data_IF_409155204980
#
_entry.id   IF_409155204980
#
_cell.length_a   1.000
_cell.length_b   1.000
_cell.length_c   1.000
_cell.angle_alpha   90.00
_cell.angle_beta   90.00
_cell.angle_gamma   90.00
#
_symmetry.space_group_name_H-M   'P 1'
#
loop_
_entity.id
_entity.type
_entity.pdbx_description
1 polymer ?
#
# COMPACT_ATOMS: atom_id res chain seq x y z
N UNK A 1 27.82 8.56 -6.58
CA UNK A 1 26.93 7.78 -6.82
C UNK A 1 26.25 6.76 -7.44
N UNK A 2 26.42 5.64 -7.45
CA UNK A 2 25.70 4.86 -9.07
C UNK A 2 24.71 3.52 -7.72
N UNK A 3 23.17 3.82 -8.58
CA UNK A 3 22.45 2.37 -7.64
C UNK A 3 22.22 1.83 -9.30
N UNK A 4 22.49 0.83 -9.27
CA UNK A 4 22.10 -0.45 -10.45
C UNK A 4 21.32 -1.67 -9.63
N UNK A 5 20.62 -2.52 -10.61
CA UNK A 5 19.82 -3.47 -10.30
C UNK A 5 20.59 -4.92 -10.67
N UNK A 6 21.16 -5.76 -10.17
CA UNK A 6 21.32 -6.99 -10.34
C UNK A 6 20.40 -7.71 -11.54
N UNK A 7 21.22 -8.04 -12.64
CA UNK A 7 20.48 -9.33 -13.24
C UNK A 7 20.64 -10.73 -12.91
N UNK A 8 20.60 -11.70 -14.04
CA UNK A 8 20.53 -13.06 -13.56
C UNK A 8 22.24 -13.44 -12.90
N UNK A 9 23.15 -12.50 -13.23
CA UNK A 9 24.19 -12.98 -13.58
C UNK A 9 25.00 -12.53 -12.00
N UNK A 10 24.25 -11.88 -10.71
CA UNK A 10 24.58 -12.24 -9.78
C UNK A 10 24.36 -13.26 -8.77
N UNK A 11 24.87 -13.78 -8.54
CA UNK A 11 24.74 -15.57 -7.71
C UNK A 11 25.25 -15.44 -6.25
N UNK A 12 24.16 -15.48 -5.19
CA UNK A 12 24.89 -15.69 -4.26
C UNK A 12 24.28 -17.25 -3.95
N UNK A 13 25.42 -17.75 -3.05
CA UNK A 13 25.33 -18.95 -2.67
C UNK A 13 25.00 -20.27 -3.81
N UNK A 14 25.70 -20.06 -5.16
CA UNK A 14 24.60 -20.67 -6.29
C UNK A 14 23.30 -20.19 -6.87
N UNK A 15 23.04 -19.43 -6.47
CA UNK A 15 21.08 -18.92 -7.01
C UNK A 15 21.48 -17.55 -7.04
N UNK A 16 20.51 -17.27 -8.30
CA UNK A 16 20.37 -15.80 -9.27
C UNK A 16 19.57 -14.37 -8.25
N UNK A 17 20.06 -13.75 -8.26
CA UNK A 17 19.14 -12.50 -7.74
C UNK A 17 18.72 -11.36 -8.57
N UNK A 18 18.25 -11.75 -9.66
CA UNK A 18 17.70 -10.47 -10.39
C UNK A 18 16.95 -9.14 -9.62
N UNK A 19 17.34 -8.35 -9.87
CA UNK A 19 16.74 -7.30 -9.34
C UNK A 19 17.41 -6.75 -8.11
N UNK A 20 17.76 -7.33 -7.55
CA UNK A 20 18.89 -7.30 -6.22
C UNK A 20 19.81 -5.60 -6.32
N UNK A 21 19.77 -4.72 -5.21
CA UNK A 21 20.61 -3.63 -5.32
C UNK A 21 21.59 -3.93 -4.89
N UNK A 22 22.51 -3.34 -6.20
CA UNK A 22 23.90 -3.22 -5.70
C UNK A 22 24.20 -1.08 -5.95
N UNK A 23 25.16 -0.80 -4.93
CA UNK A 23 25.42 0.61 -4.65
C UNK A 23 27.34 0.82 -5.35
N UNK A 24 27.31 1.62 -6.23
CA UNK A 24 28.76 1.87 -6.40
C UNK A 24 29.13 3.40 -6.33
N UNK A 25 30.10 3.65 -6.10
CA UNK A 25 31.05 5.62 -5.89
C UNK A 25 31.08 5.56 -7.25
N UNK A 26 30.82 7.22 -7.07
CA UNK A 26 31.62 7.50 -8.27
C UNK A 26 32.47 7.20 -8.81
N UNK A 27 33.43 6.85 -8.35
CA UNK A 27 34.56 5.93 -9.14
C UNK A 27 34.45 4.69 -9.77
N UNK A 28 33.03 4.14 -9.76
CA UNK A 28 32.06 3.37 -10.06
C UNK A 28 32.99 1.74 -9.29
N UNK A 29 33.50 2.32 -8.00
CA UNK A 29 33.60 1.18 -7.28
C UNK A 29 33.00 0.38 -6.91
N UNK A 30 32.64 -0.45 -5.95
CA UNK A 30 31.81 -0.62 -4.59
C UNK A 30 32.02 -0.17 -3.90
N UNK A 31 30.59 0.08 -3.53
CA UNK A 31 30.19 0.48 -2.17
C UNK A 31 30.37 -0.77 -1.12
N UNK A 32 31.06 -1.10 -0.77
CA UNK A 32 30.99 -2.73 0.02
C UNK A 32 30.57 -2.52 1.32
N UNK A 33 30.72 -1.61 2.13
CA UNK A 33 29.52 -0.99 3.08
C UNK A 33 28.20 -1.74 2.65
N UNK A 34 27.57 -0.77 1.94
CA UNK A 34 26.01 -1.05 1.61
C UNK A 34 25.76 -2.02 1.24
N UNK A 35 26.52 -2.42 0.30
CA UNK A 35 26.10 -3.85 -0.54
C UNK A 35 26.69 -5.19 0.50
N UNK A 36 27.26 -5.25 1.20
CA UNK A 36 27.58 -5.89 2.71
C UNK A 36 26.24 -6.50 3.56
N UNK A 37 25.86 -4.64 3.51
CA UNK A 37 24.57 -4.89 4.42
C UNK A 37 23.19 -5.11 3.67
N UNK A 38 23.12 -4.71 2.17
CA UNK A 38 22.21 -5.01 1.57
C UNK A 38 21.51 -7.12 1.39
N UNK A 39 22.99 -7.78 1.09
CA UNK A 39 23.35 -9.49 1.89
C UNK A 39 22.93 -9.46 3.09
N UNK A 40 23.29 -8.80 4.09
CA UNK A 40 22.66 -9.74 5.55
C UNK A 40 21.75 -8.99 5.57
N UNK A 41 20.87 -8.01 5.40
CA UNK A 41 19.54 -7.07 5.51
C UNK A 41 18.50 -8.02 5.22
N UNK A 42 18.75 -7.57 3.51
CA UNK A 42 17.48 -8.27 2.35
C UNK A 42 17.27 -9.92 2.25
N UNK A 43 18.34 -10.59 2.42
CA UNK A 43 18.41 -11.71 2.20
C UNK A 43 17.52 -12.71 3.59
N UNK A 44 17.75 -12.08 4.77
CA UNK A 44 16.79 -12.50 5.65
C UNK A 44 15.71 -13.00 5.40
N UNK A 45 15.35 -14.21 5.92
CA UNK A 45 13.74 -15.07 5.67
C UNK A 45 12.33 -14.12 6.10
N UNK A 46 12.57 -13.11 6.86
CA UNK A 46 11.73 -12.45 7.39
C UNK A 46 11.37 -11.18 6.75
N UNK A 47 12.59 -10.73 6.11
CA UNK A 47 12.43 -9.57 5.09
C UNK A 47 12.61 -9.30 3.95
N UNK A 48 13.02 -10.89 3.74
CA UNK A 48 13.47 -11.21 1.89
C UNK A 48 12.27 -11.23 0.77
N UNK A 49 10.73 -10.29 0.63
CA UNK A 49 9.97 -9.80 -0.55
C UNK A 49 11.03 -9.31 -1.10
N UNK A 50 10.95 -9.37 -2.75
CA UNK A 50 12.00 -8.93 -3.51
C UNK A 50 11.25 -7.62 -3.54
N UNK A 51 10.42 -7.00 -3.41
CA UNK A 51 9.53 -5.69 -3.05
C UNK A 51 9.81 -4.59 -2.10
N UNK A 52 10.77 -4.90 -1.29
CA UNK A 52 11.38 -4.17 -0.06
C UNK A 52 12.71 -3.64 -1.01
N UNK A 53 13.25 -4.70 -1.64
CA UNK A 53 14.40 -3.89 -2.04
C UNK A 53 14.64 -2.69 -3.28
N UNK A 54 13.80 -2.09 -3.54
CA UNK A 54 14.05 -1.11 -4.50
C UNK A 54 14.04 0.22 -3.74
N UNK A 55 12.72 0.03 -2.32
CA UNK A 55 13.00 1.22 -1.53
C UNK A 55 14.14 1.59 -0.32
N UNK A 56 14.84 -0.14 -0.38
CA UNK A 56 16.04 -0.23 1.03
C UNK A 56 17.19 -0.19 0.11
N UNK A 57 17.32 -0.12 -1.16
CA UNK A 57 18.46 0.11 -2.00
C UNK A 57 18.60 1.92 -2.44
N UNK A 58 17.24 2.47 -2.49
CA UNK A 58 16.96 4.18 -2.77
C UNK A 58 17.28 4.69 -1.29
N UNK A 59 17.08 4.00 -0.25
CA UNK A 59 17.21 4.68 0.56
C UNK A 59 19.02 5.05 1.07
N UNK A 60 19.43 3.68 1.03
CA UNK A 60 20.76 4.00 1.01
C UNK A 60 21.47 4.57 0.03
N UNK A 61 21.24 4.91 -1.34
CA UNK A 61 21.59 5.24 -1.97
C UNK A 61 21.98 6.87 -1.67
N UNK A 62 20.35 7.27 -1.47
CA UNK A 62 20.06 8.89 -1.09
C UNK A 62 21.16 9.22 0.17
N UNK A 63 21.35 8.17 0.86
CA UNK A 63 22.40 8.09 1.77
C UNK A 63 23.78 8.52 2.25
N UNK A 64 23.78 7.39 1.13
CA UNK A 64 25.64 7.60 0.43
C UNK A 64 25.76 8.76 -0.06
N UNK A 65 24.94 9.23 -1.18
CA UNK A 65 24.77 10.42 -2.20
C UNK A 65 25.36 11.79 -0.93
N UNK A 66 24.36 11.63 -0.19
CA UNK A 66 24.44 12.76 1.03
C UNK A 66 25.66 13.14 1.78
N UNK A 67 26.79 11.62 2.21
CA UNK A 67 27.74 11.59 2.58
C UNK A 67 29.01 12.01 1.54
N UNK A 68 28.62 11.82 0.35
CA UNK A 68 29.72 11.67 -0.89
C UNK A 68 30.07 13.38 -0.97
N UNK A 69 28.52 13.86 -1.41
CA UNK A 69 28.29 15.20 -1.71
C UNK A 69 28.80 15.77 -0.91
N UNK A 70 29.14 15.70 0.36
CA UNK A 70 29.51 16.51 1.43
C UNK A 70 31.09 16.34 2.19
N UNK A 71 31.46 15.33 1.75
CA UNK A 71 33.05 15.41 1.98
C UNK A 71 32.68 14.55 3.25
N UNK A 72 31.83 13.36 3.86
CA UNK A 72 31.83 13.39 5.29
C UNK A 72 32.19 11.59 5.30
N UNK A 73 32.97 11.31 5.86
CA UNK A 73 33.17 10.24 6.73
C UNK A 73 32.25 9.53 7.41
N UNK A 74 31.13 8.65 6.62
CA UNK A 74 29.90 7.82 7.49
C UNK A 74 30.43 7.16 8.97
N UNK A 75 31.60 6.74 9.03
CA UNK A 75 32.29 5.99 10.66
C UNK A 75 33.07 7.22 11.55
N UNK A 76 32.71 8.61 10.91
CA UNK A 76 32.93 9.55 12.35
C UNK A 76 31.46 10.01 12.95
N UNK A 77 31.17 8.97 13.86
CA UNK A 77 30.08 9.63 14.71
C UNK A 77 30.56 9.98 16.09
N UNK A 78 31.75 10.75 16.06
CA UNK A 78 31.95 11.57 16.84
C UNK A 78 32.67 12.86 16.62
N UNK A 79 31.97 13.34 15.57
CA UNK A 79 32.66 14.24 14.91
C UNK A 79 32.59 15.73 15.62
N UNK A 80 31.68 15.61 17.00
CA UNK A 80 31.98 17.29 17.84
C UNK A 80 31.02 18.04 17.63
N UNK A 81 30.03 17.91 16.16
CA UNK A 81 29.19 18.47 15.65
C UNK A 81 27.46 18.63 16.84
N UNK A 82 27.22 19.96 17.01
CA UNK A 82 25.82 20.10 17.74
C UNK A 82 24.66 19.09 17.06
N UNK A 83 24.56 18.22 16.20
CA UNK A 83 23.83 17.67 15.65
C UNK A 83 24.62 16.09 14.97
N UNK A 84 23.71 14.72 15.22
CA UNK A 84 24.84 13.45 14.56
C UNK A 84 24.36 13.69 13.21
N UNK A 85 25.39 12.40 12.45
CA UNK A 85 25.21 13.01 10.93
C UNK A 85 23.58 11.80 10.35
N UNK A 86 23.57 11.77 11.29
CA UNK A 86 21.91 10.89 11.09
C UNK A 86 20.72 11.85 10.89
N UNK A 87 21.20 12.64 11.79
CA UNK A 87 19.98 13.62 12.07
C UNK A 87 20.19 14.79 11.21
N UNK A 88 21.23 15.40 10.24
CA UNK A 88 21.72 15.95 9.37
C UNK A 88 21.00 15.33 8.48
N UNK A 89 21.62 14.18 8.02
CA UNK A 89 20.95 13.72 6.86
C UNK A 89 18.97 13.71 6.52
N UNK A 90 18.74 13.53 8.11
CA UNK A 90 17.13 13.95 8.04
C UNK A 90 16.80 15.59 7.89
N UNK A 91 17.53 16.31 8.43
CA UNK A 91 17.41 17.66 8.08
C UNK A 91 17.37 18.14 6.45
N UNK A 92 18.32 17.41 6.03
CA UNK A 92 18.56 17.50 4.60
C UNK A 92 17.52 17.01 3.66
N UNK A 93 16.73 15.92 4.25
CA UNK A 93 15.38 15.05 3.22
C UNK A 93 14.63 15.86 3.72
N UNK A 94 14.53 17.07 4.82
CA UNK A 94 13.09 17.70 4.81
C UNK A 94 13.04 18.78 4.46
N UNK A 95 14.47 19.51 4.46
CA UNK A 95 14.57 20.85 4.61
C UNK A 95 15.12 21.04 2.68
N UNK A 96 16.43 20.38 2.71
CA UNK A 96 16.61 20.58 0.95
C UNK A 96 15.66 19.72 0.33
N UNK A 97 16.08 18.77 0.32
CA UNK A 97 14.52 17.83 -0.41
C UNK A 97 13.28 17.63 -0.29
N UNK A 98 12.85 18.67 0.66
CA UNK A 98 10.99 18.59 0.54
C UNK A 98 10.59 17.49 1.09
N UNK A 99 10.81 16.48 1.34
CA UNK A 99 10.64 15.17 1.18
C UNK A 99 9.51 14.80 2.25
N UNK A 100 8.69 14.31 1.96
CA UNK A 100 7.56 13.84 2.83
C UNK A 100 7.85 13.30 4.05
N UNK A 101 7.30 13.59 5.26
CA UNK A 101 8.12 13.02 6.40
C UNK A 101 8.10 11.70 6.78
N UNK A 102 6.73 10.97 6.03
CA UNK A 102 6.73 9.78 6.25
C UNK A 102 7.71 8.27 5.15
N UNK A 103 8.18 9.50 3.98
CA UNK A 103 9.27 8.92 3.12
C UNK A 103 10.73 9.28 3.89
N UNK A 104 10.85 10.20 4.60
CA UNK A 104 12.11 10.50 5.31
C UNK A 104 12.26 9.53 6.07
N UNK A 105 11.29 9.03 6.71
CA UNK A 105 11.03 8.15 8.22
C UNK A 105 11.28 7.18 7.53
N UNK A 106 10.79 6.43 6.27
CA UNK A 106 11.36 5.10 6.10
C UNK A 106 12.82 5.12 5.32
N UNK A 107 13.24 6.38 4.90
CA UNK A 107 14.90 6.49 4.59
C UNK A 107 15.66 5.76 5.67
N UNK A 108 15.53 6.82 6.86
CA UNK A 108 15.96 6.75 7.54
C UNK A 108 16.24 5.46 8.87
N UNK A 109 14.90 4.64 8.25
CA UNK A 109 14.82 3.60 9.32
C UNK A 109 15.75 2.27 9.02
N UNK A 110 16.41 2.49 7.07
CA UNK A 110 17.25 1.40 6.49
C UNK A 110 18.41 2.15 6.72
N UNK A 111 18.62 3.50 6.85
CA UNK A 111 20.05 4.07 7.44
C UNK A 111 20.44 3.44 9.12
N UNK A 112 18.87 3.81 9.43
CA UNK A 112 19.23 3.10 11.02
C UNK A 112 19.90 1.78 11.07
N UNK A 113 19.25 0.51 10.63
CA UNK A 113 19.48 -1.09 10.07
C UNK A 113 20.60 -0.86 9.60
N UNK A 114 21.44 0.00 8.71
CA UNK A 114 22.52 -0.02 8.34
C UNK A 114 23.12 0.11 9.53
N UNK A 115 23.68 1.39 10.40
CA UNK A 115 24.22 1.40 11.46
C UNK A 115 24.00 0.52 12.42
N UNK A 116 23.00 0.35 12.95
CA UNK A 116 23.13 -1.15 13.40
C UNK A 116 23.51 -2.45 12.92
N UNK A 117 23.88 -2.39 11.96
CA UNK A 117 24.50 -3.22 11.37
C UNK A 117 26.21 -3.13 11.36
N UNK A 118 26.47 -1.90 10.96
CA UNK A 118 28.36 -1.50 10.86
C UNK A 118 28.68 -1.49 12.52
N UNK A 119 27.91 -1.39 13.49
CA UNK A 119 27.77 -1.71 15.12
C UNK A 119 28.75 -2.90 15.02
N UNK A 120 27.88 -3.84 14.74
CA UNK A 120 27.82 -5.48 14.69
C UNK A 120 29.22 -6.04 14.36
N UNK A 121 29.37 -4.77 12.82
CA UNK A 121 30.48 -5.71 12.09
C UNK A 121 31.66 -4.37 12.83
N UNK A 122 31.59 -3.80 13.74
CA UNK A 122 33.05 -3.51 14.32
C UNK A 122 33.14 -2.15 13.31
N UNK A 123 32.46 -1.66 12.43
CA UNK A 123 32.98 -0.36 11.47
C UNK A 123 32.81 1.01 12.24
N UNK A 124 31.90 0.74 13.31
CA UNK A 124 31.84 2.31 14.24
C UNK A 124 31.85 1.97 15.84
N UNK A 125 32.41 2.74 16.49
CA UNK A 125 32.73 2.73 17.70
C UNK A 125 31.52 2.35 18.55
N UNK A 126 29.84 3.49 18.20
CA UNK A 126 28.56 3.51 18.36
C UNK A 126 27.94 4.11 17.22
N UNK A 127 26.36 3.97 17.74
CA UNK A 127 25.33 4.74 17.30
C UNK A 127 25.24 6.13 17.11
N UNK A 128 25.11 6.69 15.70
CA UNK A 128 24.92 8.01 15.39
C UNK A 128 23.73 8.69 15.72
N UNK A 129 22.81 7.91 16.97
CA UNK A 129 21.60 7.76 17.42
C UNK A 129 21.12 7.53 18.48
N UNK A 130 20.33 8.22 19.21
CA UNK A 130 19.80 7.47 21.26
C UNK A 130 18.55 6.57 20.13
N UNK A 131 17.96 5.82 21.35
CA UNK A 131 16.71 5.00 21.68
C UNK A 131 16.47 6.37 22.72
N UNK A 132 14.91 6.74 22.42
CA UNK A 132 13.97 7.21 23.46
C UNK A 132 13.15 6.70 23.61
N UNK A 133 12.90 6.68 25.28
CA UNK A 133 11.40 6.16 25.46
C UNK A 133 10.15 7.29 25.46
N UNK A 134 9.43 6.93 23.97
CA UNK A 134 8.82 8.05 23.64
C UNK A 134 7.05 7.54 24.55
N UNK A 135 6.34 8.34 25.06
CA UNK A 135 5.43 8.39 25.52
C UNK A 135 4.49 9.20 24.36
N UNK A 136 3.94 7.33 23.77
CA UNK A 136 3.14 7.53 22.84
C UNK A 136 1.30 7.69 23.14
N UNK A 137 0.81 8.86 22.91
CA UNK A 137 -0.51 9.66 23.81
C UNK A 137 -1.07 8.49 22.71
N UNK A 138 -1.96 7.75 24.27
CA UNK A 138 -2.92 6.92 24.34
C UNK A 138 -3.72 6.74 23.30
N UNK A 139 -4.30 6.00 22.26
CA UNK A 139 -4.90 6.02 21.42
C UNK A 139 -6.11 5.90 22.50
N UNK A 140 -7.16 6.55 22.73
CA UNK A 140 -8.51 6.68 23.00
C UNK A 140 -9.57 5.46 22.70
N UNK A 141 -9.32 4.38 22.12
CA UNK A 141 -9.62 3.77 20.72
C UNK A 141 -10.11 2.31 21.18
N UNK A 142 -11.63 1.66 20.97
CA UNK A 142 -11.96 0.64 21.30
C UNK A 142 -10.55 -0.53 21.66
N UNK A 143 -9.64 -0.97 21.31
CA UNK A 143 -8.35 -1.69 22.03
C UNK A 143 -7.35 -1.31 23.25
N UNK A 144 -7.61 0.01 23.65
CA UNK A 144 -7.19 1.01 24.41
C UNK A 144 -6.23 0.22 25.82
N UNK A 145 -7.54 -0.47 26.18
CA UNK A 145 -7.06 -1.70 27.51
C UNK A 145 -6.76 -2.56 26.75
N UNK A 146 -6.14 -3.36 25.93
CA UNK A 146 -5.34 -4.32 25.35
C UNK A 146 -3.99 -4.29 25.62
N UNK A 147 -3.34 -2.61 25.23
CA UNK A 147 -1.95 -2.44 25.18
C UNK A 147 -0.87 -2.36 27.06
N UNK A 148 -0.28 -3.28 26.34
CA UNK A 148 0.62 -3.81 27.89
C UNK A 148 1.91 -3.09 27.80
N UNK A 149 1.85 -1.76 26.69
CA UNK A 149 3.16 -1.14 26.88
C UNK A 149 2.78 -0.33 27.78
N UNK A 150 2.07 0.33 27.99
CA UNK A 150 1.53 1.24 29.03
C UNK A 150 1.69 2.54 27.93
N UNK A 151 1.76 2.59 26.91
CA UNK A 151 2.13 3.99 26.13
C UNK A 151 3.13 4.38 25.97
N UNK A 152 4.33 3.26 26.18
CA UNK A 152 5.52 3.53 25.83
C UNK A 152 6.07 2.86 24.89
N UNK A 153 6.69 3.64 23.88
CA UNK A 153 7.50 3.40 22.51
C UNK A 153 8.63 3.62 22.57
N UNK A 154 9.82 3.08 22.39
CA UNK A 154 10.65 3.07 21.99
C UNK A 154 11.08 3.80 20.59
N UNK A 155 11.38 5.04 20.29
CA UNK A 155 11.28 5.74 19.14
C UNK A 155 13.21 6.05 19.30
N UNK A 156 13.21 5.72 17.89
CA UNK A 156 14.96 6.44 17.63
C UNK A 156 15.16 8.33 17.66
N UNK A 157 15.80 8.72 18.33
CA UNK A 157 15.36 10.06 18.28
C UNK A 157 15.78 11.22 16.86
N UNK A 158 16.51 10.45 16.09
CA UNK A 158 16.66 11.01 14.80
C UNK A 158 15.27 10.74 13.89
N UNK A 159 14.17 10.66 14.41
CA UNK A 159 13.22 9.96 13.50
C UNK A 159 11.79 11.24 13.93
N UNK A 160 11.48 11.52 12.11
CA UNK A 160 10.61 12.60 12.03
C UNK A 160 8.99 12.09 12.72
N UNK A 161 8.53 12.99 13.54
CA UNK A 161 7.15 12.76 14.02
C UNK A 161 6.07 12.52 12.99
N UNK A 162 5.30 10.96 13.43
CA UNK A 162 4.43 10.37 13.27
C UNK A 162 3.49 11.28 12.88
N UNK A 163 3.04 12.27 11.94
CA UNK A 163 1.63 12.50 11.35
C UNK A 163 0.47 11.49 11.07
N UNK A 164 -0.50 10.89 11.12
CA UNK A 164 -1.27 9.80 10.86
C UNK A 164 -2.56 10.61 10.45
N UNK A 165 -2.43 10.88 8.54
CA UNK A 165 -3.01 11.70 8.26
C UNK A 165 -4.03 10.25 7.88
N UNK A 166 -6.21 10.78 8.41
CA UNK A 166 -6.65 10.05 8.21
C UNK A 166 -7.17 9.43 6.40
N UNK A 167 -8.12 8.23 6.31
CA UNK A 167 -7.18 7.75 4.70
C UNK A 167 -8.41 8.33 4.51
N UNK A 168 -8.13 9.21 2.83
CA UNK A 168 -9.39 9.68 2.17
C UNK A 168 -9.84 8.50 1.59
N UNK A 169 -11.00 8.56 1.14
CA UNK A 169 -12.28 7.48 0.47
C UNK A 169 -13.21 8.83 -0.51
N UNK A 170 -13.61 8.65 -1.35
CA UNK A 170 -14.41 9.16 -2.51
C UNK A 170 -15.94 8.92 -1.75
N UNK A 171 -16.73 9.93 -1.91
CA UNK A 171 -18.44 9.83 -1.64
C UNK A 171 -19.19 9.38 -2.44
N UNK A 172 -20.67 9.18 -2.60
CA UNK A 172 -20.90 7.99 -3.67
C UNK A 172 -21.44 9.24 -4.97
N UNK A 173 -21.15 10.50 -5.07
CA UNK A 173 -21.06 11.38 -6.26
C UNK A 173 -19.67 11.44 -6.92
N UNK A 174 -18.68 11.51 -6.36
CA UNK A 174 -17.37 11.41 -6.30
C UNK A 174 -17.24 9.99 -7.21
N UNK A 175 -17.77 8.52 -6.92
CA UNK A 175 -17.74 7.31 -7.29
C UNK A 175 -18.42 7.65 -8.79
N UNK A 176 -19.59 8.02 -8.80
CA UNK A 176 -20.08 7.89 -10.13
C UNK A 176 -19.59 9.11 -11.13
N UNK A 177 -19.00 10.30 -10.77
CA UNK A 177 -18.42 10.93 -11.34
C UNK A 177 -16.91 10.14 -12.03
N UNK A 178 -16.10 9.27 -11.06
CA UNK A 178 -14.95 8.91 -11.83
C UNK A 178 -15.16 7.92 -12.65
N UNK A 179 -16.12 7.02 -12.30
CA UNK A 179 -16.42 6.25 -13.36
C UNK A 179 -17.26 6.48 -14.35
N UNK A 180 -17.84 7.84 -14.32
CA UNK A 180 -18.30 8.10 -16.28
C UNK A 180 -17.00 8.87 -16.86
N UNK A 181 -16.03 8.98 -15.98
CA UNK A 181 -14.63 9.83 -17.07
C UNK A 181 -14.05 8.71 -16.96
N UNK A 182 -14.15 7.65 -16.74
CA UNK A 182 -14.00 6.16 -17.55
C UNK A 182 -14.27 5.94 -18.24
N UNK A 183 -13.79 6.26 -19.75
CA UNK A 183 -14.19 6.59 -21.22
C UNK A 183 -13.76 5.00 -21.56
N UNK A 184 -12.68 4.61 -21.19
CA UNK A 184 -12.34 3.55 -21.60
C UNK A 184 -13.05 1.98 -20.60
N UNK A 185 -13.74 1.04 -21.31
CA UNK A 185 -15.17 0.30 -20.94
C UNK A 185 -14.18 -0.73 -20.13
N UNK A 186 -12.84 -1.35 -20.31
CA UNK A 186 -11.90 -2.02 -19.61
C UNK A 186 -11.49 -1.22 -18.30
N UNK A 187 -11.35 -0.03 -18.56
CA UNK A 187 -10.77 0.81 -17.43
C UNK A 187 -11.73 1.06 -16.52
N UNK A 188 -13.09 1.37 -16.84
CA UNK A 188 -14.15 1.55 -16.08
C UNK A 188 -13.94 0.00 -15.38
N UNK A 189 -14.70 -1.33 -15.92
CA UNK A 189 -14.94 -2.07 -15.55
C UNK A 189 -13.69 -2.63 -14.31
N UNK A 190 -12.28 -3.01 -14.23
CA UNK A 190 -11.51 -2.72 -13.78
C UNK A 190 -11.78 -1.50 -12.07
N UNK A 191 -11.74 -0.85 -12.57
CA UNK A 191 -12.54 0.59 -11.47
C UNK A 191 -13.93 -0.02 -10.60
N UNK A 192 -14.44 -0.72 -11.67
CA UNK A 192 -15.89 -1.31 -10.53
C UNK A 192 -15.50 -2.73 -9.91
N UNK A 193 -14.44 -3.42 -10.31
CA UNK A 193 -13.90 -4.27 -9.16
C UNK A 193 -13.42 -3.79 -8.35
N UNK A 194 -12.75 -2.69 -8.21
CA UNK A 194 -12.05 -2.26 -6.75
C UNK A 194 -13.15 -1.98 -5.89
N UNK A 195 -13.97 -1.15 -6.52
CA UNK A 195 -15.14 -0.40 -5.71
C UNK A 195 -16.16 -1.61 -4.98
N UNK A 196 -16.59 -2.36 -5.38
CA UNK A 196 -17.17 -3.28 -5.39
C UNK A 196 -16.41 -4.80 -4.28
N UNK A 197 -15.18 -4.70 -4.18
CA UNK A 197 -14.88 -5.79 -3.39
C UNK A 197 -13.75 -5.36 -2.92
N UNK A 198 -13.00 -4.12 -2.78
CA UNK A 198 -11.68 -3.70 -2.26
C UNK A 198 -10.36 -4.31 -2.41
N UNK A 199 -10.38 -4.97 -3.35
CA UNK A 199 -9.57 -5.97 -3.79
C UNK A 199 -8.08 -4.77 -3.71
N UNK A 200 -6.94 -5.29 -3.45
CA UNK A 200 -5.26 -4.53 -3.52
C UNK A 200 -5.25 -4.39 -5.29
N UNK A 201 -4.51 -3.55 -5.48
CA UNK A 201 -3.76 -3.05 -7.33
C UNK A 201 -3.42 -4.45 -7.43
N UNK A 202 -2.52 -5.42 -6.72
CA UNK A 202 -1.98 -6.52 -7.57
C UNK A 202 -2.79 -7.36 -7.90
N UNK A 203 -4.01 -7.35 -7.05
CA UNK A 203 -5.20 -8.41 -6.63
C UNK A 203 -6.15 -8.34 -7.86
N UNK A 204 -6.23 -6.73 -7.96
CA UNK A 204 -7.24 -6.34 -9.24
C UNK A 204 -6.13 -7.04 -10.59
N UNK A 205 -4.49 -6.88 -10.56
CA UNK A 205 -4.06 -6.95 -11.99
C UNK A 205 -4.27 -8.16 -12.41
N UNK A 206 -4.14 -9.16 -11.10
CA UNK A 206 -4.23 -10.75 -11.46
C UNK A 206 -5.43 -11.46 -11.41
N UNK A 207 -6.46 -10.88 -11.39
CA UNK A 207 -7.72 -11.59 -11.01
C UNK A 207 -7.70 -12.05 -12.11
N UNK A 208 -8.23 -14.02 -12.29
CA UNK A 208 -8.40 -14.38 -12.75
C UNK A 208 -9.91 -14.06 -13.67
N UNK A 209 -9.46 -14.77 -15.25
CA UNK A 209 -10.87 -14.53 -15.69
C UNK A 209 -11.88 -16.17 -15.09
N UNK A 210 -10.96 -17.16 -14.79
CA UNK A 210 -11.72 -18.40 -14.25
C UNK A 210 -12.73 -18.40 -13.21
N UNK A 211 -12.39 -16.90 -12.40
CA UNK A 211 -13.34 -16.73 -11.16
C UNK A 211 -14.90 -15.53 -12.11
N UNK A 212 -14.82 -15.48 -13.26
CA UNK A 212 -16.21 -15.13 -13.95
C UNK A 212 -16.80 -16.28 -14.18
N UNK A 213 -17.50 -16.27 -13.76
CA UNK A 213 -18.79 -17.21 -14.59
C UNK A 213 -20.56 -16.57 -14.90
N UNK A 214 -21.16 -17.30 -15.76
CA UNK A 214 -22.45 -16.48 -15.63
C UNK A 214 -23.36 -17.18 -14.51
N UNK A 215 -23.89 -16.20 -13.73
CA UNK A 215 -24.83 -16.80 -12.40
C UNK A 215 -25.72 -17.06 -12.32
N UNK A 216 -26.48 -16.79 -13.94
CA UNK A 216 -27.88 -16.96 -14.13
C UNK A 216 -27.95 -19.05 -14.54
N UNK A 217 -26.75 -19.14 -15.07
CA UNK A 217 -26.77 -20.60 -15.28
C UNK A 217 -26.21 -21.33 -14.12
N UNK A 218 -25.56 -20.81 -13.02
CA UNK A 218 -25.40 -21.42 -11.95
C UNK A 218 -26.46 -21.66 -10.87
N UNK A 219 -26.86 -23.06 -10.11
CA UNK A 219 -27.45 -23.56 -9.62
C UNK A 219 -27.88 -22.52 -7.65
N UNK A 220 -26.87 -21.54 -8.21
CA UNK A 220 -26.85 -20.03 -6.98
C UNK A 220 -27.92 -19.26 -6.62
N UNK A 221 -28.68 -18.98 -6.34
CA UNK A 221 -29.67 -18.33 -6.09
C UNK A 221 -29.18 -16.97 -4.82
N UNK A 222 -27.57 -17.41 -4.26
CA UNK A 222 -27.38 -16.40 -3.58
C UNK A 222 -27.12 -15.22 -3.97
N UNK A 223 -27.77 -14.07 -3.30
CA UNK A 223 -27.55 -12.14 -3.69
C UNK A 223 -26.20 -11.98 -3.72
N UNK A 224 -25.16 -12.53 -3.03
CA UNK A 224 -23.84 -12.34 -2.75
C UNK A 224 -23.28 -13.49 -2.93
N UNK A 225 -22.24 -13.79 -4.31
CA UNK A 225 -21.65 -14.78 -4.30
C UNK A 225 -19.48 -15.15 -3.76
N UNK A 226 -19.82 -16.02 -3.08
CA UNK A 226 -18.24 -16.51 -2.34
C UNK A 226 -17.23 -16.58 -3.06
N UNK A 227 -16.01 -16.14 -3.50
CA UNK A 227 -15.25 -16.07 -4.51
C UNK A 227 -13.64 -16.60 -3.48
N UNK A 228 -13.21 -17.56 -4.08
CA UNK A 228 -12.23 -18.00 -3.37
C UNK A 228 -10.85 -17.54 -4.02
N UNK A 229 -10.15 -16.49 -3.60
CA UNK A 229 -9.28 -15.72 -3.79
C UNK A 229 -7.73 -17.21 -3.56
N UNK A 230 -7.36 -17.61 -4.33
CA UNK A 230 -6.32 -18.92 -3.94
C UNK A 230 -4.82 -18.54 -4.85
N UNK A 231 -3.84 -17.88 -4.48
CA UNK A 231 -2.64 -18.29 -5.23
C UNK A 231 -1.97 -19.79 -5.57
N UNK A 232 -3.01 -20.55 -5.06
CA UNK A 232 -2.54 -21.81 -5.24
C UNK A 232 -3.27 -22.71 -5.84
N UNK A 233 -4.28 -22.06 -6.68
CA UNK A 233 -5.15 -23.11 -7.35
C UNK A 233 -4.81 -22.81 -9.21
N UNK A 234 -3.85 -22.51 -9.38
CA UNK A 234 -3.24 -22.62 -11.10
C UNK A 234 -3.98 -21.28 -11.34
N UNK A 235 -4.70 -20.60 -11.15
CA UNK A 235 -5.86 -19.61 -12.04
C UNK A 235 -4.88 -18.85 -12.34
N UNK A 236 -4.01 -18.34 -11.65
CA UNK A 236 -3.11 -17.02 -11.57
C UNK A 236 -2.89 -16.57 -10.65
N UNK A 237 -4.08 -16.29 -9.70
CA UNK A 237 -4.53 -14.98 -8.83
C UNK A 237 -3.12 -14.69 -7.20
N UNK A 238 -2.75 -13.73 -7.12
CA UNK A 238 -2.02 -13.53 -6.14
C UNK A 238 -2.51 -12.53 -5.15
N UNK A 239 -2.07 -13.17 -4.04
CA UNK A 239 -2.32 -12.56 -2.41
C UNK A 239 -1.21 -11.86 -1.85
N UNK A 240 -1.54 -10.93 -1.02
CA UNK A 240 -0.16 -10.78 -0.15
C UNK A 240 0.10 -11.73 1.31
N UNK A 241 1.85 -11.83 0.75
CA UNK A 241 1.60 -12.97 1.24
C UNK A 241 1.68 -14.65 1.36
N UNK A 242 1.09 -14.78 0.04
CA UNK A 242 0.37 -16.18 -0.49
C UNK A 242 -0.61 -16.39 0.05
N UNK A 243 -1.54 -15.99 1.21
CA UNK A 243 -2.90 -16.13 2.05
C UNK A 243 -3.59 -16.70 1.35
N UNK A 244 -4.24 -17.08 0.95
CA UNK A 244 -5.59 -17.38 0.43
C UNK A 244 -6.92 -16.73 1.35
N UNK A 245 -8.18 -16.17 0.38
CA UNK A 245 -9.47 -15.50 1.27
C UNK A 245 -10.45 -15.59 0.29
N UNK A 246 -11.29 -15.39 1.30
CA UNK A 246 -12.49 -15.35 0.91
C UNK A 246 -12.96 -13.87 0.23
N UNK A 247 -14.07 -13.89 -0.66
CA UNK A 247 -14.58 -12.25 -1.22
C UNK A 247 -16.02 -12.80 -1.15
N UNK A 248 -16.80 -11.58 -1.08
CA UNK A 248 -17.94 -11.32 -1.55
C UNK A 248 -17.91 -10.54 -2.55
N UNK A 249 -18.85 -11.25 -4.05
CA UNK A 249 -19.19 -9.83 -4.66
C UNK A 249 -20.65 -10.64 -5.28
N UNK A 250 -21.13 -9.64 -5.33
CA UNK A 250 -22.76 -9.35 -5.67
C UNK A 250 -23.06 -10.23 -6.77
N UNK A 251 -24.13 -10.92 -7.03
CA UNK A 251 -24.94 -11.50 -8.26
C UNK A 251 -24.42 -10.88 -9.68
N UNK A 252 -25.39 -9.39 -8.73
CA UNK A 252 -25.52 -7.99 -10.43
C UNK A 252 -24.17 -7.61 -11.05
N UNK A 253 -23.42 -7.65 -10.03
CA UNK A 253 -21.81 -7.34 -10.20
C UNK A 253 -21.11 -8.48 -11.13
N UNK A 254 -21.32 -9.80 -10.93
CA UNK A 254 -20.71 -10.97 -11.33
C UNK A 254 -21.36 -10.89 -12.78
N UNK A 255 -23.18 -10.65 -13.02
CA UNK A 255 -23.55 -10.18 -14.14
C UNK A 255 -22.57 -9.51 -15.37
N UNK A 256 -22.25 -8.35 -14.65
CA UNK A 256 -22.18 -7.43 -15.48
C UNK A 256 -20.31 -7.77 -15.58
N UNK A 257 -19.39 -8.72 -14.76
CA UNK A 257 -18.06 -8.84 -15.43
C UNK A 257 -18.53 -10.15 -16.27
N UNK A 258 -19.63 -11.09 -16.16
CA UNK A 258 -19.61 -12.17 -17.28
C UNK A 258 -19.63 -11.27 -18.94
N UNK A 259 -20.63 -10.33 -18.54
CA UNK A 259 -20.64 -8.95 -19.91
C UNK A 259 -19.91 -8.93 -20.13
N UNK A 260 -19.22 -7.78 -19.47
CA UNK A 260 -17.93 -7.75 -19.95
C UNK A 260 -16.76 -8.59 -20.28
N UNK A 261 -16.54 -9.81 -20.57
CA UNK A 261 -16.21 -10.87 -20.69
C UNK A 261 -16.48 -11.49 -22.08
N UNK A 262 -17.56 -11.62 -22.13
CA UNK A 262 -18.52 -11.80 -23.44
C UNK A 262 -18.66 -11.11 -24.92
N UNK A 263 -18.71 -9.54 -24.19
CA UNK A 263 -19.28 -8.45 -25.24
C UNK A 263 -17.96 -7.47 -25.39
N UNK A 264 -17.28 -7.32 -24.25
CA UNK A 264 -15.98 -6.38 -24.69
C UNK A 264 -14.51 -6.86 -24.46
N UNK A 265 -13.85 -8.04 -23.27
CA UNK A 265 -12.83 -8.02 -23.30
C UNK A 265 -12.08 -9.50 -24.83
N UNK A 266 -12.83 -9.80 -25.42
CA UNK A 266 -12.27 -10.27 -26.69
C UNK A 266 -11.48 -9.64 -27.88
N UNK A 267 -12.22 -8.25 -27.64
CA UNK A 267 -11.02 -7.20 -28.97
C UNK A 267 -9.76 -7.07 -28.15
N UNK A 268 -9.64 -7.35 -26.85
CA UNK A 268 -8.36 -7.10 -26.37
C UNK A 268 -7.44 -8.49 -26.04
N UNK A 269 -8.31 -9.57 -26.09
CA UNK A 269 -7.66 -10.81 -26.52
C UNK A 269 -7.36 -11.30 -27.62
N UNK A 270 -8.11 -11.09 -28.69
CA UNK A 270 -7.76 -11.01 -30.17
C UNK A 270 -6.41 -10.75 -30.37
N UNK A 271 -6.05 -9.74 -29.47
CA UNK A 271 -4.58 -9.36 -29.80
C UNK A 271 -3.58 -10.08 -29.69
N UNK A 272 -3.51 -11.05 -28.46
CA UNK A 272 -2.82 -11.92 -28.17
C UNK A 272 -2.74 -13.02 -28.60
N UNK A 273 -1.67 -13.66 -28.68
CA UNK A 273 -0.97 -14.72 -30.03
C UNK A 273 -1.75 -15.98 -29.07
N UNK A 274 -1.79 -15.79 -27.25
CA UNK A 274 -1.51 -17.11 -26.60
C UNK A 274 -2.87 -16.96 -25.23
N UNK A 275 -4.11 -17.84 -25.06
CA UNK A 275 -4.79 -17.84 -24.01
C UNK A 275 -4.31 -16.99 -22.62
N UNK A 276 -4.59 -15.47 -22.63
CA UNK A 276 -4.81 -15.27 -21.23
C UNK A 276 -5.63 -15.35 -19.90
N UNK A 277 -5.26 -15.96 -18.55
CA UNK A 277 -5.38 -16.01 -17.47
C UNK A 277 -6.39 -14.94 -16.79
N UNK A 278 -5.59 -14.17 -17.02
CA UNK A 278 -6.11 -12.62 -16.26
C UNK A 278 -7.25 -11.74 -16.78
N UNK A 279 -8.44 -11.75 -15.82
CA UNK A 279 -9.56 -11.03 -16.63
C UNK A 279 -9.34 -9.72 -17.33
N UNK A 280 -8.37 -8.95 -16.92
CA UNK A 280 -8.01 -7.39 -17.10
C UNK A 280 -6.58 -7.83 -18.22
N UNK A 281 -6.49 -7.08 -19.54
CA UNK A 281 -5.48 -7.01 -20.11
C UNK A 281 -5.21 -5.85 -20.70
N UNK A 282 -4.04 -5.50 -20.90
CA UNK A 282 -3.88 -4.24 -21.46
C UNK A 282 -3.47 -3.83 -23.08
N UNK A 283 -3.88 -2.32 -23.46
CA UNK A 283 -4.24 -2.39 -25.43
C UNK A 283 -3.35 -2.85 -25.89
N UNK A 284 -2.06 -4.42 -25.73
CA UNK A 284 -1.20 -5.47 -26.54
C UNK A 284 -1.96 -6.87 -26.26
N UNK A 285 -3.43 -6.94 -25.84
CA UNK A 285 -3.49 -8.08 -25.44
C UNK A 285 -3.06 -8.54 -23.76
N UNK A 286 -2.12 -8.41 -23.31
CA UNK A 286 -1.40 -9.11 -22.68
C UNK A 286 -1.82 -8.65 -21.12
N UNK A 287 -1.65 -9.41 -20.03
CA UNK A 287 -1.89 -9.12 -18.54
C UNK A 287 -1.17 -7.81 -18.17
N UNK A 288 -1.32 -7.10 -17.71
CA UNK A 288 -0.85 -6.08 -16.72
C UNK A 288 -0.18 -6.52 -15.50
N UNK A 289 0.96 -6.04 -15.55
CA UNK A 289 2.53 -6.39 -14.66
C UNK A 289 1.92 -6.48 -13.51
N UNK A 290 2.40 -7.51 -12.69
CA UNK A 290 1.86 -7.70 -11.05
C UNK A 290 1.58 -6.89 -10.13
N UNK A 291 2.70 -5.74 -10.18
CA UNK A 291 2.90 -4.26 -9.47
C UNK A 291 1.86 -4.01 -9.60
N UNK A 292 0.95 -3.89 -10.46
CA UNK A 292 -0.56 -2.95 -10.84
C UNK A 292 -0.06 -1.66 -11.06
N UNK A 293 1.24 -1.13 -10.75
CA UNK A 293 1.99 0.31 -11.11
C UNK A 293 0.84 1.10 -12.25
N UNK A 294 0.25 0.22 -13.57
CA UNK A 294 -0.28 1.22 -14.18
C UNK A 294 -2.14 0.99 -13.98
N UNK A 295 -2.44 0.40 -13.33
CA UNK A 295 -3.65 0.44 -12.92
C UNK A 295 -3.82 1.80 -11.77
N UNK A 296 -2.47 2.06 -11.15
CA UNK A 296 -3.18 2.96 -10.26
C UNK A 296 -2.85 4.49 -11.43
N UNK A 297 -1.88 4.52 -12.62
CA UNK A 297 -1.42 5.46 -13.07
C UNK A 297 -3.14 5.47 -13.82
N UNK A 298 -3.68 4.67 -14.65
CA UNK A 298 -5.55 4.61 -14.90
C UNK A 298 -6.66 5.26 -14.36
N UNK A 299 -6.09 4.70 -12.79
CA UNK A 299 -6.93 5.65 -11.75
C UNK A 299 -6.66 6.63 -11.90
N UNK A 300 -5.38 7.26 -11.56
CA UNK A 300 -5.02 8.49 -11.29
C UNK A 300 -5.62 9.46 -12.68
N UNK A 301 -5.10 9.02 -13.82
CA UNK A 301 -5.90 9.54 -15.30
C UNK A 301 -7.18 9.98 -15.34
N UNK A 302 -7.84 9.06 -14.79
CA UNK A 302 -9.27 9.12 -14.22
C UNK A 302 -9.68 10.26 -13.70
N UNK A 303 -9.09 10.22 -12.28
CA UNK A 303 -9.43 10.50 -11.24
C UNK A 303 -9.31 12.47 -12.11
N UNK A 304 -8.09 12.35 -12.64
CA UNK A 304 -7.61 13.99 -12.91
C UNK A 304 -8.61 14.43 -13.79
N UNK A 305 -9.18 13.85 -15.10
CA UNK A 305 -10.42 14.37 -15.52
C UNK A 305 -11.67 14.44 -14.87
N UNK A 306 -11.78 13.76 -13.71
CA UNK A 306 -12.97 14.00 -12.69
C UNK A 306 -12.85 15.34 -12.22
N UNK A 307 -11.82 15.78 -11.92
CA UNK A 307 -11.31 16.81 -10.68
C UNK A 307 -11.04 16.12 -9.44
N UNK A 308 -11.25 14.87 -9.36
CA UNK A 308 -11.24 14.08 -7.64
C UNK A 308 -9.73 13.24 -7.96
N UNK A 309 -9.23 13.74 -6.62
CA UNK A 309 -7.98 12.84 -6.46
C UNK A 309 -8.01 11.61 -6.03
N UNK A 310 -8.13 10.02 -7.65
CA UNK A 310 -8.65 8.84 -7.22
C UNK A 310 -7.26 8.16 -7.24
N UNK A 311 -6.80 6.94 -6.86
CA UNK A 311 -5.88 5.54 -7.20
C UNK A 311 -6.10 4.66 -6.50
N UNK A 312 -5.69 3.49 -6.41
CA UNK A 312 -6.32 2.13 -5.90
C UNK A 312 -6.55 1.74 -4.55
N UNK A 313 -5.58 2.78 -3.76
CA UNK A 313 -5.61 2.65 -2.62
C UNK A 313 -7.29 3.37 -1.79
N UNK A 314 -7.56 4.67 -2.10
CA UNK A 314 -8.50 5.47 -2.32
C UNK A 314 -9.84 5.03 -2.81
N UNK A 315 -9.89 3.74 -3.87
CA UNK A 315 -10.91 2.92 -4.26
C UNK A 315 -11.21 1.85 -2.87
N UNK A 316 -10.37 1.32 -2.67
CA UNK A 316 -9.86 0.07 -1.64
C UNK A 316 -10.96 0.95 -0.51
N UNK A 317 -10.28 2.06 0.25
CA UNK A 317 -10.56 2.77 1.42
C UNK A 317 -12.15 2.90 0.83
N UNK A 318 -12.61 3.69 0.10
CA UNK A 318 -14.45 3.88 -0.62
C UNK A 318 -14.85 2.77 -0.32
N UNK A 319 -14.29 1.68 -0.62
CA UNK A 319 -14.89 0.42 -0.83
C UNK A 319 -15.20 -0.10 1.26
N UNK A 320 -14.31 0.01 1.87
CA UNK A 320 -13.88 -0.31 3.01
C UNK A 320 -15.12 0.50 3.68
N UNK A 321 -15.20 1.75 3.59
CA UNK A 321 -15.60 3.01 4.60
C UNK A 321 -17.13 2.75 4.06
N UNK A 322 -18.04 2.61 2.84
CA UNK A 322 -19.38 2.37 2.74
C UNK A 322 -19.57 1.33 2.77
N UNK A 323 -19.08 0.07 2.59
CA UNK A 323 -19.60 -0.95 3.25
C UNK A 323 -19.52 -0.92 4.98
N UNK A 324 -18.96 -0.82 5.21
CA UNK A 324 -18.38 -0.39 6.98
C UNK A 324 -20.26 0.44 7.30
N UNK A 325 -20.15 1.24 7.09
CA UNK A 325 -21.38 2.06 7.09
C UNK A 325 -22.46 1.24 6.78
N UNK A 326 -22.82 1.07 5.99
CA UNK A 326 -23.96 0.13 5.37
C UNK A 326 -24.48 -1.25 6.48
N UNK A 327 -23.16 -1.90 6.74
CA UNK A 327 -23.45 -3.03 7.61
C UNK A 327 -23.42 -2.33 9.18
N UNK A 328 -23.18 -1.14 9.12
CA UNK A 328 -23.79 -0.33 10.67
C UNK A 328 -25.16 -0.38 10.76
N UNK A 329 -25.25 0.14 9.27
CA UNK A 329 -26.80 0.95 9.34
C UNK A 329 -27.74 -0.07 9.78
N UNK A 330 -27.58 -1.13 8.25
CA UNK A 330 -28.41 -2.67 8.07
C UNK A 330 -27.54 -3.76 9.42
N UNK A 331 -27.67 -3.72 10.33
CA UNK A 331 -27.10 -4.99 11.04
C UNK A 331 -27.85 -6.28 10.75
N UNK A 332 -26.59 -7.41 10.05
CA UNK A 332 -27.57 -8.81 9.65
C UNK A 332 -27.59 -9.48 11.05
N UNK A 333 -28.05 -10.24 11.55
CA UNK A 333 -28.11 -10.97 12.52
C UNK A 333 -26.90 -11.68 13.01
N UNK A 334 -25.53 -11.58 13.59
CA UNK A 334 -24.72 -12.29 13.71
C UNK A 334 -23.23 -12.37 13.21
N UNK A 335 -23.63 -10.61 12.41
CA UNK A 335 -22.44 -10.28 11.37
C UNK A 335 -21.51 -9.13 12.43
N UNK A 336 -20.48 -9.75 12.48
CA UNK A 336 -19.77 -7.80 13.32
C UNK A 336 -19.28 -7.17 11.74
N UNK A 337 -19.48 -6.11 11.55
CA UNK A 337 -19.36 -5.39 10.56
C UNK A 337 -17.77 -5.30 10.23
N UNK A 338 -17.65 -4.78 11.85
CA UNK A 338 -15.63 -4.45 11.26
C UNK A 338 -14.83 -5.91 10.89
N UNK A 339 -15.09 -7.20 11.70
CA UNK A 339 -14.72 -8.15 11.27
C UNK A 339 -14.99 -8.55 9.74
N UNK A 340 -16.03 -8.38 9.25
CA UNK A 340 -16.71 -8.57 7.89
C UNK A 340 -15.41 -8.05 7.13
N UNK A 341 -15.56 -6.54 6.92
CA UNK A 341 -14.76 -5.55 6.57
C UNK A 341 -13.17 -6.00 6.59
N UNK A 342 -12.43 -6.44 7.67
CA UNK A 342 -11.27 -6.94 7.42
C UNK A 342 -11.04 -8.40 7.10
N UNK A 343 -12.03 -9.26 6.70
CA UNK A 343 -11.86 -10.39 6.37
C UNK A 343 -11.92 -10.11 4.60
N UNK A 344 -12.47 -8.97 4.53
CA UNK A 344 -12.70 -8.48 3.20
C UNK A 344 -11.63 -8.00 2.34
N UNK A 345 -11.35 -7.60 3.00
CA UNK A 345 -9.65 -6.70 2.66
C UNK A 345 -8.89 -7.35 3.30
N UNK A 346 -8.45 -8.92 3.90
CA UNK A 346 -7.67 -9.30 4.05
C UNK A 346 -6.53 -8.46 4.73
N UNK A 347 -6.93 -7.94 6.15
CA UNK A 347 -5.97 -7.28 7.04
C UNK A 347 -5.90 -8.56 8.08
N UNK A 348 -4.53 -8.65 8.30
CA UNK A 348 -3.54 -9.26 9.41
C UNK A 348 -3.75 -9.16 10.53
N UNK A 349 -4.40 -7.32 11.06
CA UNK A 349 -4.81 -7.14 12.44
C UNK A 349 -5.81 -6.18 12.10
N UNK A 350 -7.25 -6.19 13.04
CA UNK A 350 -8.32 -6.02 13.27
C UNK A 350 -7.74 -3.92 13.62
N UNK A 351 -7.04 -3.60 14.16
CA UNK A 351 -5.98 -2.36 14.13
C UNK A 351 -6.22 -1.53 12.85
N UNK A 352 -5.37 -2.16 11.94
CA UNK A 352 -5.40 -1.82 10.70
C UNK A 352 -7.04 -1.70 10.01
N UNK A 353 -7.98 -2.48 10.57
CA UNK A 353 -9.36 -1.99 9.98
C UNK A 353 -10.27 -0.54 10.80
N UNK A 354 -9.40 -0.74 12.25
CA UNK A 354 -10.43 0.46 12.75
C UNK A 354 -9.98 1.78 12.60
N UNK A 355 -8.89 2.18 11.65
CA UNK A 355 -8.78 3.99 10.77
C UNK A 355 -10.05 3.64 10.21
N UNK A 356 -10.88 2.97 10.01
CA UNK A 356 -12.25 3.13 9.29
C UNK A 356 -13.41 3.68 10.03
N UNK A 357 -13.04 3.26 11.44
CA UNK A 357 -14.29 3.68 12.25
C UNK A 357 -13.84 5.18 12.64
N UNK A 358 -13.35 6.11 12.69
CA UNK A 358 -12.72 6.77 12.89
C UNK A 358 -13.65 8.05 11.54
N UNK A 359 -13.39 7.02 10.61
CA UNK A 359 -13.94 8.10 9.23
C UNK A 359 -15.30 7.92 9.33
N UNK A 360 -16.28 7.02 10.22
CA UNK A 360 -17.62 6.53 10.20
C UNK A 360 -18.68 7.93 11.05
N UNK A 361 -17.32 7.86 12.04
CA UNK A 361 -17.75 8.92 12.96
C UNK A 361 -18.00 10.36 12.78
N UNK A 362 -16.99 10.55 12.04
CA UNK A 362 -16.70 11.91 11.21
C UNK A 362 -17.63 12.08 10.39
N UNK A 363 -18.12 11.24 9.40
CA UNK A 363 -19.78 11.54 8.92
C UNK A 363 -20.84 11.62 9.68
N UNK A 364 -20.58 10.88 10.83
CA UNK A 364 -21.86 10.90 11.79
C UNK A 364 -22.06 12.72 12.67
N UNK A 365 -20.34 12.78 12.83
CA UNK A 365 -20.45 14.27 13.69
C UNK A 365 -21.23 15.59 12.29
N UNK A 366 -20.64 15.65 11.12
CA UNK A 366 -20.98 16.36 10.30
C UNK A 366 -22.73 16.18 9.69
N UNK A 367 -23.01 14.87 10.08
CA UNK A 367 -24.72 14.92 9.77
C UNK A 367 -25.48 15.64 11.33
N UNK A 368 -24.85 15.12 11.79
CA UNK A 368 -25.38 16.11 13.67
C UNK A 368 -25.53 17.52 13.26
N UNK A 369 -24.74 18.11 12.93
CA UNK A 369 -24.17 19.56 12.63
C UNK A 369 -25.23 19.99 11.83
N UNK A 370 -25.24 19.22 10.65
CA UNK A 370 -26.14 20.05 9.41
C UNK A 370 -27.57 19.40 9.77
N UNK A 371 -28.12 18.94 11.03
CA UNK A 371 -29.40 18.64 11.26
C UNK A 371 -29.73 19.87 12.61
N UNK A 372 -28.47 20.07 13.45
CA UNK A 372 -28.64 21.46 13.89
C UNK A 372 -28.62 22.95 13.54
N UNK A 373 -28.06 22.89 12.19
CA UNK A 373 -28.17 23.92 11.44
C UNK A 373 -29.99 24.30 10.82
N UNK A 374 -30.13 22.88 10.40
CA UNK A 374 -31.16 23.14 9.70
C UNK A 374 -32.69 23.45 10.87
N UNK A 375 -32.23 23.11 12.56
CA UNK A 375 -33.03 23.20 13.18
C UNK A 375 -32.91 24.84 13.42
N UNK A 376 -31.63 25.33 13.80
CA UNK A 376 -30.70 26.86 13.94
C UNK A 376 -31.82 27.91 13.21
N UNK A 377 -31.80 27.60 11.75
CA UNK A 377 -32.27 28.04 10.47
C UNK A 377 -33.98 28.12 10.68
N UNK A 378 -35.04 27.11 10.94
CA UNK A 378 -36.09 27.03 11.43
C UNK A 378 -36.37 28.21 12.83
N UNK A 379 -35.82 28.37 13.40
CA UNK A 379 -36.40 28.79 14.55
C UNK A 379 -35.41 30.37 14.65
N UNK A 380 -34.81 30.77 13.90
CA UNK A 380 -34.01 32.53 13.09
C UNK A 380 -34.91 32.75 12.25
N UNK A 381 -36.17 31.80 11.77
CA UNK A 381 -36.86 32.38 11.01
C UNK A 381 -38.59 32.73 11.32
N UNK A 382 -38.66 32.97 12.51
CA UNK A 382 -40.00 33.13 13.57
C UNK A 382 -39.55 34.51 14.23
#
# INVERSE_FOLDING_TARGET
>A
MELMWATENLVIAGQPYPGFPILLWDSMESCVPANQFFRHYLLRGVIGSKRSWPSTGRALYDFFSFIQAHELDWRDVDRGEAKSLVAAYRDYCLVACELAPNTTRQRLHYVCKFYEFALREGWVKRLPFAYEERIVKRETGFLAHVDASGGKAMANDVMPRRTKALPKFLSMVEVKELLAAAENPHHRMMMRLALHTGLRREEIAAFPLAYVFDPDKAVRTERNLRIRLDPFDGSGMVTKGSKPRQIYVSRKHMVELYRYVTKVRGERASLSKTLQKALFLNRSGEPYSEDGKSLNRIISEAGKRAGIKAHTHILRHTYATHTLVSLQRNPASGLEPLVFVQRQLGHSSIQTTMVYLHLVNEMADEAVLAYGDELDALEGAA
#
